data_IF_233955033034
#
_entry.id   IF_233955033034
#
_cell.length_a   1.000
_cell.length_b   1.000
_cell.length_c   1.000
_cell.angle_alpha   90.00
_cell.angle_beta   90.00
_cell.angle_gamma   90.00
#
_symmetry.space_group_name_H-M   'P 1'
#
loop_
_entity.id
_entity.type
_entity.pdbx_description
1 polymer ?
#
# COMPACT_ATOMS: atom_id res chain seq x y z
N UNK A 1 -7.43 -29.65 -39.00
CA UNK A 1 -5.83 -30.47 -39.12
C UNK A 1 -5.40 -29.46 -37.77
N UNK A 2 -5.04 -29.91 -36.71
CA UNK A 2 -4.52 -28.98 -35.48
C UNK A 2 -3.03 -28.54 -36.12
N UNK A 3 -2.32 -27.53 -35.90
CA UNK A 3 -1.00 -26.92 -36.66
C UNK A 3 -0.09 -27.06 -35.05
N UNK A 4 0.56 -27.40 -35.64
CA UNK A 4 2.02 -27.25 -34.49
C UNK A 4 2.18 -26.50 -33.77
N UNK A 5 2.20 -25.56 -34.36
CA UNK A 5 1.81 -24.06 -33.39
C UNK A 5 0.91 -24.17 -32.59
N UNK A 6 -0.33 -24.57 -32.82
CA UNK A 6 -1.46 -24.61 -32.12
C UNK A 6 -0.58 -25.71 -30.34
N UNK A 7 -0.73 -27.29 -31.02
CA UNK A 7 -0.12 -27.80 -29.97
C UNK A 7 1.21 -26.98 -29.12
N UNK A 8 1.77 -26.40 -29.50
CA UNK A 8 2.81 -25.49 -28.96
C UNK A 8 2.40 -24.33 -27.97
N UNK A 9 1.31 -24.10 -28.09
CA UNK A 9 0.38 -23.21 -27.35
C UNK A 9 -0.22 -23.63 -26.52
N UNK A 10 -0.43 -24.61 -26.92
CA UNK A 10 -1.41 -25.77 -25.79
C UNK A 10 -0.63 -26.19 -24.66
N UNK A 11 0.30 -26.58 -24.92
CA UNK A 11 1.83 -27.45 -24.29
C UNK A 11 1.81 -26.05 -23.14
N UNK A 12 1.99 -24.91 -23.66
CA UNK A 12 3.02 -23.98 -23.07
C UNK A 12 1.79 -23.70 -21.69
N UNK A 13 0.47 -23.20 -21.94
CA UNK A 13 -0.62 -23.44 -21.47
C UNK A 13 -0.84 -24.55 -20.54
N UNK A 14 -1.13 -25.35 -20.82
CA UNK A 14 -0.97 -26.85 -19.68
C UNK A 14 -0.07 -26.86 -18.70
N UNK A 15 1.12 -26.46 -19.18
CA UNK A 15 2.61 -26.34 -18.26
C UNK A 15 2.34 -25.08 -17.57
N UNK A 16 1.62 -24.02 -17.94
CA UNK A 16 0.95 -23.11 -16.77
C UNK A 16 -0.21 -23.21 -15.66
N UNK A 17 -1.12 -23.96 -16.55
CA UNK A 17 -1.92 -24.24 -15.52
C UNK A 17 -1.56 -25.45 -14.40
N UNK A 18 -0.69 -26.28 -14.58
CA UNK A 18 0.04 -27.58 -13.93
C UNK A 18 0.53 -26.61 -12.78
N UNK A 19 1.81 -25.80 -13.11
CA UNK A 19 2.11 -24.96 -12.31
C UNK A 19 1.33 -23.76 -10.82
N UNK A 20 0.32 -23.17 -11.83
CA UNK A 20 -0.97 -22.61 -10.87
C UNK A 20 -1.08 -24.06 -10.11
N UNK A 21 -1.69 -25.21 -10.34
CA UNK A 21 -2.46 -26.25 -10.05
C UNK A 21 -1.44 -26.46 -8.59
N UNK A 22 -0.15 -26.72 -8.81
CA UNK A 22 0.59 -26.89 -7.75
C UNK A 22 0.48 -26.12 -6.64
N UNK A 23 1.07 -24.89 -7.09
CA UNK A 23 1.26 -23.71 -6.19
C UNK A 23 0.08 -23.48 -5.35
N UNK A 24 -1.09 -24.09 -5.33
CA UNK A 24 -2.22 -24.18 -4.90
C UNK A 24 -2.46 -25.11 -4.20
N UNK A 25 -2.20 -26.22 -4.46
CA UNK A 25 -1.90 -27.32 -3.55
C UNK A 25 -1.03 -27.61 -2.85
N UNK A 26 0.27 -26.43 -2.74
CA UNK A 26 1.19 -26.25 -1.13
C UNK A 26 0.67 -25.22 -0.57
N UNK A 27 -0.70 -24.63 -0.78
CA UNK A 27 -1.34 -23.76 0.21
C UNK A 27 -0.95 -22.44 -0.43
N UNK A 28 0.07 -22.49 -1.37
CA UNK A 28 0.54 -20.91 -1.76
C UNK A 28 -0.33 -19.96 -2.17
N UNK A 29 -0.43 -18.92 -0.96
CA UNK A 29 -1.22 -17.38 -1.41
C UNK A 29 -0.72 -16.38 -2.04
N UNK A 30 -0.77 -16.36 -3.25
CA UNK A 30 -0.80 -15.41 -4.35
C UNK A 30 -0.77 -14.10 -3.39
N UNK A 31 -0.13 -12.92 -2.80
CA UNK A 31 -0.47 -11.72 -2.22
C UNK A 31 -1.19 -10.98 -3.17
N UNK A 32 -2.44 -10.41 -2.70
CA UNK A 32 -3.36 -9.33 -3.88
C UNK A 32 -1.82 -8.04 -3.93
N UNK A 33 -2.84 -7.46 -5.39
CA UNK A 33 -1.83 -6.32 -5.74
C UNK A 33 -1.37 -5.20 -4.41
N UNK A 34 -1.95 -4.94 -3.58
CA UNK A 34 -2.39 -4.28 -2.55
C UNK A 34 -1.14 -4.69 -1.29
N UNK A 35 -1.36 -6.20 -1.00
CA UNK A 35 -0.82 -6.63 -0.47
C UNK A 35 1.30 -6.61 -1.35
N UNK A 36 1.20 -6.98 -2.44
CA UNK A 36 2.55 -6.85 -3.11
C UNK A 36 3.26 -5.30 -2.70
N UNK A 37 2.57 -4.55 -3.22
CA UNK A 37 2.40 -3.10 -2.81
C UNK A 37 3.21 -2.41 -1.78
N UNK A 38 2.43 -3.28 -0.43
CA UNK A 38 3.25 -3.48 0.88
C UNK A 38 4.26 -3.74 1.22
N UNK A 39 4.58 -5.02 0.81
CA UNK A 39 5.69 -5.95 1.03
C UNK A 39 7.01 -5.62 0.20
N UNK A 40 6.76 -5.16 -0.92
CA UNK A 40 7.52 -4.26 -1.87
C UNK A 40 8.10 -2.52 -1.36
N UNK A 41 7.70 -2.49 -0.55
CA UNK A 41 7.80 -0.87 0.39
C UNK A 41 9.34 -1.43 1.37
N UNK A 42 10.11 -0.65 1.22
CA UNK A 42 11.62 -0.92 2.31
C UNK A 42 11.04 0.18 3.50
N UNK A 43 11.66 -0.26 4.98
CA UNK A 43 11.65 0.64 5.70
C UNK A 43 10.27 -0.49 7.02
N UNK A 44 10.26 0.87 8.12
CA UNK A 44 9.22 0.06 8.90
C UNK A 44 7.89 1.24 8.64
N UNK A 45 6.35 0.51 8.84
CA UNK A 45 5.91 1.64 8.78
C UNK A 45 5.55 3.00 9.18
N UNK A 46 5.49 4.12 9.24
CA UNK A 46 5.66 5.57 9.93
C UNK A 46 4.92 6.39 9.57
N UNK A 47 4.07 6.77 10.68
CA UNK A 47 3.27 7.93 10.42
C UNK A 47 3.17 9.57 11.93
N UNK A 48 3.21 10.43 10.61
CA UNK A 48 2.98 11.45 12.00
C UNK A 48 2.09 12.70 11.07
N UNK A 49 1.88 13.66 12.57
CA UNK A 49 0.77 14.55 12.51
C UNK A 49 1.88 15.98 12.38
N UNK A 50 1.39 16.80 11.35
CA UNK A 50 1.73 17.65 11.43
C UNK A 50 0.52 18.77 11.95
N UNK A 51 0.72 19.64 13.23
CA UNK A 51 -0.32 20.79 12.94
C UNK A 51 1.11 22.08 13.05
N UNK A 52 0.30 23.04 12.50
CA UNK A 52 1.11 24.47 13.09
C UNK A 52 2.91 24.39 12.46
N UNK A 53 2.75 23.37 11.30
CA UNK A 53 4.60 23.46 10.83
C UNK A 53 5.17 22.39 12.12
N UNK A 54 4.67 22.00 13.47
CA UNK A 54 5.18 21.07 14.57
C UNK A 54 4.68 19.75 13.84
N UNK A 55 5.76 18.96 13.41
CA UNK A 55 5.31 17.14 13.33
C UNK A 55 5.40 16.67 14.31
N UNK A 56 4.82 15.44 14.68
CA UNK A 56 4.85 14.78 15.57
C UNK A 56 4.87 13.42 15.31
N UNK A 57 6.12 12.92 15.48
CA UNK A 57 5.54 11.18 15.09
C UNK A 57 4.29 10.13 15.74
N UNK A 58 3.51 9.61 15.17
CA UNK A 58 2.33 8.54 15.65
C UNK A 58 2.89 7.58 15.64
N UNK A 59 3.27 6.57 16.30
CA UNK A 59 3.76 5.28 17.25
C UNK A 59 2.23 3.79 16.55
N UNK A 60 1.25 4.57 16.96
CA UNK A 60 0.31 3.88 16.84
C UNK A 60 -0.55 4.23 15.36
N UNK A 61 -0.38 3.09 14.39
CA UNK A 61 -0.60 3.47 12.97
C UNK A 61 -1.81 3.03 12.80
N UNK A 62 -2.41 2.09 13.76
CA UNK A 62 -4.25 1.91 13.18
C UNK A 62 -4.73 3.20 13.41
N UNK A 63 -4.61 3.70 14.89
CA UNK A 63 -5.15 5.06 14.91
C UNK A 63 -4.70 6.30 13.82
N UNK A 64 -3.61 6.27 13.33
CA UNK A 64 -3.33 7.39 12.16
C UNK A 64 -3.85 7.01 11.26
N UNK A 65 -3.99 5.69 11.15
CA UNK A 65 -4.85 5.05 9.64
C UNK A 65 -6.63 5.60 9.52
N UNK A 66 -7.32 5.41 10.96
CA UNK A 66 -8.52 5.93 11.72
C UNK A 66 -8.54 7.13 11.13
N UNK A 67 -7.84 8.18 11.52
CA UNK A 67 -7.77 9.88 11.16
C UNK A 67 -7.50 10.60 10.44
N UNK A 68 -6.42 9.41 9.53
CA UNK A 68 -6.20 9.77 7.93
C UNK A 68 -7.60 9.55 6.86
N UNK A 69 -7.97 8.20 7.64
CA UNK A 69 -9.60 8.41 6.82
C UNK A 69 -10.37 9.43 6.88
N UNK A 70 -10.40 9.87 8.50
CA UNK A 70 -11.35 11.33 8.03
C UNK A 70 -11.25 12.49 7.12
N UNK A 71 -9.64 12.38 6.71
CA UNK A 71 -9.33 13.57 5.65
C UNK A 71 -10.18 13.24 4.40
N UNK A 72 -9.75 14.92 4.06
CA UNK A 72 -11.25 14.59 2.85
C UNK A 72 -10.26 14.55 1.14
N UNK A 73 -8.66 14.76 1.16
CA UNK A 73 -7.74 14.40 0.24
C UNK A 73 -6.55 13.88 0.96
N UNK A 74 -5.72 12.58 0.17
CA UNK A 74 -4.20 12.59 0.44
C UNK A 74 -3.78 12.55 -0.57
N UNK A 75 -2.97 12.90 -1.12
CA UNK A 75 -1.48 13.45 -2.38
C UNK A 75 -0.13 13.23 -2.09
N UNK A 76 0.39 12.91 -2.69
CA UNK A 76 2.05 12.66 -2.98
C UNK A 76 2.51 13.99 -2.78
N UNK A 77 3.65 14.15 -1.77
CA UNK A 77 4.59 15.39 -0.97
C UNK A 77 5.27 14.89 -0.33
N UNK A 78 6.61 14.94 -0.64
CA UNK A 78 7.38 14.58 -0.14
C UNK A 78 8.25 15.40 1.51
N UNK A 79 8.38 14.82 2.44
CA UNK A 79 8.41 15.80 3.34
C UNK A 79 9.69 14.41 4.30
N UNK A 80 10.61 15.21 4.75
CA UNK A 80 12.11 14.00 5.53
C UNK A 80 12.02 15.19 6.48
N UNK A 81 11.93 14.20 7.97
CA UNK A 81 12.33 14.42 9.50
C UNK A 81 13.09 12.90 9.68
N UNK A 82 14.63 13.65 10.47
CA UNK A 82 14.81 12.57 11.52
C UNK A 82 15.19 11.57 11.03
N UNK A 83 15.61 11.70 9.45
CA UNK A 83 15.98 10.30 8.74
C UNK A 83 14.66 9.15 8.33
N UNK A 84 13.75 9.62 8.34
CA UNK A 84 12.55 9.43 7.60
C UNK A 84 11.86 9.62 6.73
N UNK A 85 11.29 9.52 5.96
CA UNK A 85 10.74 10.01 4.27
C UNK A 85 9.34 9.50 4.04
N UNK A 86 8.31 10.82 4.03
CA UNK A 86 7.01 11.00 4.47
C UNK A 86 6.66 11.42 2.84
N UNK A 87 6.10 10.39 1.51
CA UNK A 87 5.73 10.42 0.86
C UNK A 87 4.40 11.39 0.43
N UNK A 88 4.11 11.04 1.40
CA UNK A 88 2.09 11.16 1.37
C UNK A 88 1.56 11.74 2.55
N UNK A 89 0.96 12.46 1.82
CA UNK A 89 0.25 13.71 2.83
C UNK A 89 -1.55 13.48 2.97
N UNK A 90 -2.65 13.60 3.66
CA UNK A 90 -3.74 13.10 3.81
C UNK A 90 -4.51 14.70 5.12
N UNK A 91 -5.16 15.38 4.30
CA UNK A 91 -5.37 16.56 4.53
C UNK A 91 -7.16 17.55 4.21
N UNK A 92 -7.90 17.94 4.95
CA UNK A 92 -9.13 18.49 5.00
C UNK A 92 -9.02 20.10 5.00
N UNK A 93 -8.42 20.59 3.72
CA UNK A 93 -8.24 21.92 3.14
C UNK A 93 -6.85 22.31 3.11
N UNK A 94 -6.65 23.61 2.78
CA UNK A 94 -5.46 23.89 2.70
C UNK A 94 -4.88 25.19 3.10
N UNK A 95 -5.41 25.56 4.30
CA UNK A 95 -4.88 26.56 5.48
C UNK A 95 -3.47 25.55 6.64
N UNK A 96 -2.59 26.36 6.99
CA UNK A 96 -1.80 25.79 7.89
C UNK A 96 -2.08 25.88 8.86
N UNK A 97 -3.58 26.54 9.36
CA UNK A 97 -4.29 25.70 10.72
C UNK A 97 -5.02 24.12 10.54
N UNK A 98 -4.84 23.67 9.58
CA UNK A 98 -5.35 22.00 9.08
C UNK A 98 -4.42 21.07 9.68
N UNK A 99 -4.98 20.35 10.12
CA UNK A 99 -4.46 18.75 10.86
C UNK A 99 -3.62 17.89 9.60
N UNK A 100 -2.88 17.95 9.09
CA UNK A 100 -2.04 17.19 8.32
C UNK A 100 -1.28 15.91 8.47
N UNK A 101 -1.88 14.90 7.91
CA UNK A 101 -1.44 13.45 8.50
C UNK A 101 -0.03 13.20 7.04
N UNK A 102 0.90 13.05 7.91
CA UNK A 102 1.92 12.42 6.86
C UNK A 102 1.91 10.66 6.75
N UNK A 103 2.35 10.38 5.61
CA UNK A 103 2.76 9.05 5.86
C UNK A 103 3.79 8.84 5.16
N UNK A 104 4.83 7.29 5.29
CA UNK A 104 5.82 6.90 4.09
C UNK A 104 4.94 6.27 3.30
N UNK A 105 5.30 5.29 2.38
CA UNK A 105 4.12 4.88 1.23
C UNK A 105 4.14 3.47 2.28
N UNK A 106 5.09 3.30 2.84
CA UNK A 106 4.47 1.86 3.42
C UNK A 106 3.41 1.87 4.46
N UNK A 107 3.56 2.86 5.14
CA UNK A 107 2.07 3.56 6.00
C UNK A 107 1.19 3.49 5.40
N UNK A 108 1.48 4.31 4.13
CA UNK A 108 -0.57 4.51 3.23
C UNK A 108 -0.17 3.08 2.91
N UNK A 109 -0.04 2.31 2.24
CA UNK A 109 -0.33 0.37 1.72
C UNK A 109 -1.15 0.03 3.03
N UNK A 110 -0.07 0.43 4.11
CA UNK A 110 -0.83 -0.31 5.14
C UNK A 110 -2.21 -0.04 5.77
N UNK A 111 -2.39 1.57 5.72
CA UNK A 111 -3.67 1.45 5.96
C UNK A 111 -4.53 0.97 4.69
N UNK A 112 -4.29 1.55 3.78
CA UNK A 112 -5.19 0.82 2.52
C UNK A 112 -5.68 -0.57 2.51
N UNK A 113 -5.29 -1.56 3.64
CA UNK A 113 -4.90 -2.82 3.30
C UNK A 113 -6.42 -3.44 4.81
N UNK A 114 -6.19 -2.40 5.59
CA UNK A 114 -7.10 -2.20 6.40
C UNK A 114 -8.55 -2.31 6.22
N UNK A 115 -9.64 -2.94 6.87
CA UNK A 115 -11.25 -3.11 6.25
C UNK A 115 -11.27 -2.32 6.09
N UNK A 116 -11.06 -1.35 7.29
CA UNK A 116 -12.08 0.63 7.65
C UNK A 116 -11.52 0.95 6.89
N UNK A 117 -10.46 0.74 5.92
CA UNK A 117 -9.88 1.91 4.92
C UNK A 117 -11.38 2.55 3.62
N UNK A 118 -12.04 1.55 3.39
CA UNK A 118 -12.80 1.66 2.38
C UNK A 118 -14.39 1.60 2.20
N UNK A 119 -14.36 1.31 3.87
CA UNK A 119 -16.19 1.62 4.07
C UNK A 119 -16.71 3.16 4.29
#
# INVERSE_FOLDING_TARGET
MISWKQLTIINICLLLIFFFLLLNFYGVKLPSFGQAQYILQKGAPSCAIEWRAQLTEWNDIDRCCLEARQQLSCKKEEYVLADQNYNRVCQTGSSDKVIKIRFNDKAYYYCRLQPFWFD
#
